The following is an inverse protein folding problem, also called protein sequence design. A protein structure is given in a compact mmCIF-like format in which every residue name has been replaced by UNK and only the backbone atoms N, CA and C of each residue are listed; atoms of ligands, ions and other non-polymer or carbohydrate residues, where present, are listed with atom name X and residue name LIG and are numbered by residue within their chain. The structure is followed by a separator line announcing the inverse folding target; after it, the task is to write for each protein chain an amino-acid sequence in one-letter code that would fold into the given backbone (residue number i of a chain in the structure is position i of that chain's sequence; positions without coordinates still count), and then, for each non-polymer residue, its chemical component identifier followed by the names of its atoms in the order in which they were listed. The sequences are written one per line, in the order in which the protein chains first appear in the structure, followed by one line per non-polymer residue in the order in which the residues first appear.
data_IF_911410138454
#
_entry.id   IF_911410138454
#
_cell.length_a   1.000
_cell.length_b   1.000
_cell.length_c   1.000
_cell.angle_alpha   90.00
_cell.angle_beta   90.00
_cell.angle_gamma   90.00
#
_symmetry.space_group_name_H-M   'P 1'
#
loop_
_entity.id
_entity.type
_entity.pdbx_description
1 polymer ?
#
# COMPACT_ATOMS: atom_id res chain seq x y z
N UNK A 1 27.70 24.84 -16.50
CA UNK A 1 26.09 24.54 -15.63
C UNK A 1 26.91 24.46 -14.56
N UNK A 2 26.37 25.37 -13.51
CA UNK A 2 26.16 25.12 -11.87
C UNK A 2 26.13 23.76 -11.93
N UNK A 3 26.58 23.60 -9.98
CA UNK A 3 26.32 22.21 -9.98
C UNK A 3 24.98 21.68 -9.43
N UNK A 4 23.85 22.87 -8.75
CA UNK A 4 22.47 22.79 -8.19
C UNK A 4 21.94 22.24 -9.81
N UNK A 5 22.33 23.39 -10.79
CA UNK A 5 21.65 22.94 -12.43
C UNK A 5 22.05 21.68 -13.02
N UNK A 6 23.25 21.24 -12.46
CA UNK A 6 23.59 19.76 -13.15
C UNK A 6 22.70 18.81 -11.80
N UNK A 7 22.82 19.08 -10.51
CA UNK A 7 22.08 17.94 -9.95
C UNK A 7 20.66 17.68 -10.33
N UNK A 8 19.95 18.92 -10.31
CA UNK A 8 18.30 19.50 -10.57
C UNK A 8 18.32 18.62 -12.13
N UNK A 9 18.75 18.60 -13.29
CA UNK A 9 18.73 17.94 -14.57
C UNK A 9 19.03 16.44 -14.42
N UNK A 10 20.14 16.05 -13.76
CA UNK A 10 20.58 14.56 -13.24
C UNK A 10 19.46 13.79 -12.67
N UNK A 11 18.41 14.04 -11.44
CA UNK A 11 17.22 14.07 -10.90
C UNK A 11 16.06 13.38 -11.95
N UNK A 12 16.14 15.06 -12.30
CA UNK A 12 15.01 15.01 -13.16
C UNK A 12 14.93 13.73 -14.38
N UNK A 13 16.27 13.70 -15.33
CA UNK A 13 16.11 12.25 -16.31
C UNK A 13 16.43 11.27 -15.59
N UNK A 14 16.78 11.08 -14.46
CA UNK A 14 16.41 9.93 -13.52
C UNK A 14 15.60 9.27 -13.05
N UNK A 15 14.53 10.47 -12.85
CA UNK A 15 13.06 10.37 -12.64
C UNK A 15 12.30 10.17 -13.70
N UNK A 16 12.21 10.52 -15.00
CA UNK A 16 11.80 10.46 -16.26
C UNK A 16 12.15 9.51 -16.88
N UNK A 17 13.29 8.40 -16.18
CA UNK A 17 13.79 7.61 -17.04
C UNK A 17 12.89 6.50 -16.53
N UNK A 18 13.27 6.32 -14.97
CA UNK A 18 12.38 5.43 -13.90
C UNK A 18 10.79 5.41 -14.54
N UNK A 19 9.97 6.51 -14.65
CA UNK A 19 8.67 6.27 -14.74
C UNK A 19 8.68 6.54 -16.21
N UNK A 20 8.89 6.36 -17.62
CA UNK A 20 9.32 5.62 -18.48
C UNK A 20 9.25 3.92 -18.08
N UNK A 21 10.04 3.40 -17.90
CA UNK A 21 10.61 2.23 -17.62
C UNK A 21 9.23 1.40 -16.55
N UNK A 22 8.47 2.33 -15.58
CA UNK A 22 7.42 1.87 -15.26
C UNK A 22 6.28 1.41 -16.01
N UNK A 23 6.08 2.84 -16.70
CA UNK A 23 4.94 2.32 -17.98
C UNK A 23 5.14 1.73 -19.30
N UNK A 24 6.50 1.79 -18.89
CA UNK A 24 6.52 0.15 -19.63
C UNK A 24 6.53 -1.50 -19.55
N UNK A 25 6.85 -0.84 -18.42
CA UNK A 25 6.88 -2.31 -17.48
C UNK A 25 5.27 -2.41 -17.16
N UNK A 26 4.58 -1.77 -16.90
CA UNK A 26 3.03 -1.64 -16.74
C UNK A 26 2.55 -2.60 -17.94
N UNK A 27 2.89 -2.16 -19.23
CA UNK A 27 2.36 -2.32 -20.86
C UNK A 27 3.10 -3.75 -21.26
N UNK A 28 4.04 -4.38 -20.52
CA UNK A 28 5.42 -5.53 -20.73
C UNK A 28 3.99 -6.66 -20.54
N UNK A 29 3.50 -6.44 -19.04
CA UNK A 29 2.43 -7.24 -18.36
C UNK A 29 0.79 -7.19 -19.21
N UNK A 30 0.86 -6.63 -19.97
CA UNK A 30 -0.84 -6.22 -21.08
C UNK A 30 -0.34 -7.16 -22.14
N UNK A 31 0.66 -6.52 -23.06
CA UNK A 31 1.25 -7.30 -23.64
C UNK A 31 1.64 -9.03 -24.18
N UNK A 32 1.62 -9.12 -23.21
CA UNK A 32 1.41 -10.60 -23.02
C UNK A 32 0.62 -11.62 -23.93
N UNK A 33 -0.51 -10.84 -23.50
CA UNK A 33 -1.72 -11.34 -24.33
C UNK A 33 -2.01 -10.52 -25.63
N UNK A 34 -1.42 -9.56 -26.15
CA UNK A 34 -1.25 -8.74 -27.14
C UNK A 34 -1.71 -9.86 -28.34
N UNK A 35 -2.79 -9.40 -29.54
CA UNK A 35 -2.49 -9.69 -30.77
C UNK A 35 -1.81 -9.57 -31.66
N UNK A 36 -0.69 -8.91 -31.14
CA UNK A 36 0.71 -8.59 -32.17
C UNK A 36 1.85 -9.47 -31.37
N UNK A 37 2.74 -10.12 -32.53
CA UNK A 37 3.73 -11.17 -32.25
C UNK A 37 4.96 -10.38 -31.33
N UNK A 38 5.14 -8.83 -32.06
CA UNK A 38 6.42 -8.46 -31.33
C UNK A 38 5.93 -7.63 -30.02
N UNK A 39 5.15 -7.41 -29.62
CA UNK A 39 4.57 -6.94 -28.54
C UNK A 39 4.52 -8.24 -27.29
N UNK A 40 4.17 -9.36 -28.10
CA UNK A 40 4.34 -10.41 -27.00
C UNK A 40 5.44 -10.83 -26.55
N UNK A 41 6.39 -10.88 -27.79
CA UNK A 41 7.66 -10.69 -27.56
C UNK A 41 8.91 -10.06 -27.10
N UNK A 42 8.11 -8.63 -26.51
CA UNK A 42 8.93 -7.84 -25.70
C UNK A 42 8.42 -8.51 -24.23
N UNK A 43 6.96 -8.54 -24.44
CA UNK A 43 6.22 -9.04 -22.27
C UNK A 43 7.35 -10.34 -22.63
N UNK A 44 7.58 -11.17 -23.15
CA UNK A 44 8.36 -12.46 -23.05
C UNK A 44 9.67 -12.19 -22.94
N UNK A 45 10.47 -11.50 -23.25
CA UNK A 45 11.66 -10.95 -22.97
C UNK A 45 11.80 -10.62 -21.30
N UNK A 46 11.09 -9.58 -20.73
CA UNK A 46 10.73 -9.02 -19.60
C UNK A 46 10.02 -10.82 -18.77
N UNK A 47 9.47 -11.44 -19.35
CA UNK A 47 9.19 -12.96 -18.27
C UNK A 47 10.71 -13.26 -17.63
N UNK A 48 11.95 -13.46 -18.31
CA UNK A 48 13.06 -13.81 -17.95
C UNK A 48 13.41 -13.21 -16.63
N UNK A 49 12.82 -12.05 -16.07
CA UNK A 49 12.91 -11.34 -14.97
C UNK A 49 12.17 -12.00 -13.85
N UNK A 50 10.94 -12.24 -14.00
CA UNK A 50 10.18 -13.31 -13.28
C UNK A 50 10.44 -14.57 -13.33
N UNK A 51 11.17 -14.88 -13.97
CA UNK A 51 11.09 -16.61 -13.79
C UNK A 51 12.43 -16.93 -13.73
N UNK A 52 13.46 -15.87 -13.61
CA UNK A 52 14.53 -15.54 -12.35
C UNK A 52 14.42 -15.54 -11.34
N UNK A 53 13.90 -14.56 -10.73
CA UNK A 53 13.45 -14.35 -9.36
C UNK A 53 11.83 -13.87 -9.50
N UNK A 54 11.17 -15.39 -8.84
CA UNK A 54 10.16 -16.22 -9.01
C UNK A 54 9.19 -15.49 -8.14
N UNK A 55 7.75 -16.14 -8.39
CA UNK A 55 6.47 -15.66 -7.96
C UNK A 55 6.80 -16.32 -6.20
N UNK A 56 7.47 -17.34 -6.26
CA UNK A 56 8.06 -17.86 -4.60
C UNK A 56 9.21 -17.23 -3.98
N UNK A 57 9.49 -15.85 -4.55
CA UNK A 57 10.41 -15.47 -4.19
C UNK A 57 11.85 -15.81 -3.82
N UNK A 58 12.14 -16.83 -4.98
CA UNK A 58 13.68 -17.49 -4.97
C UNK A 58 14.16 -17.43 -6.20
N UNK A 59 15.44 -17.45 -6.73
CA UNK A 59 15.80 -17.26 -7.45
C UNK A 59 15.84 -18.92 -8.68
N UNK A 60 15.92 -19.08 -9.84
CA UNK A 60 16.31 -19.62 -10.54
C UNK A 60 17.63 -19.72 -11.60
N UNK A 61 18.44 -20.80 -11.22
CA UNK A 61 19.35 -20.44 -11.96
C UNK A 61 19.21 -20.45 -13.39
N UNK A 62 18.21 -21.89 -13.67
CA UNK A 62 17.79 -22.07 -15.34
C UNK A 62 17.69 -20.76 -16.17
N UNK A 63 17.30 -19.28 -15.43
CA UNK A 63 16.96 -18.45 -16.37
C UNK A 63 18.04 -17.26 -15.73
N UNK A 64 18.99 -17.70 -14.91
CA UNK A 64 20.05 -16.64 -15.20
C UNK A 64 21.20 -15.79 -16.34
N UNK A 65 21.09 -16.57 -17.01
CA UNK A 65 21.11 -15.75 -18.89
C UNK A 65 21.00 -15.23 -19.41
N UNK A 66 19.24 -15.68 -19.22
CA UNK A 66 18.26 -14.94 -19.81
C UNK A 66 17.99 -13.69 -19.51
N UNK A 67 17.92 -13.96 -18.16
CA UNK A 67 17.55 -12.20 -17.15
C UNK A 67 18.99 -11.49 -17.52
N UNK A 68 20.31 -12.34 -17.49
CA UNK A 68 21.29 -11.67 -17.34
C UNK A 68 21.71 -10.79 -19.07
N UNK A 69 21.33 -11.51 -19.90
CA UNK A 69 21.48 -11.01 -21.16
C UNK A 69 20.39 -10.39 -22.50
N UNK A 70 19.52 -10.77 -21.55
CA UNK A 70 17.75 -9.80 -22.46
C UNK A 70 16.73 -9.33 -21.89
N UNK A 71 16.64 -9.37 -20.03
CA UNK A 71 15.95 -9.07 -19.41
C UNK A 71 16.31 -7.66 -18.99
N UNK A 72 17.66 -7.53 -18.03
CA UNK A 72 18.34 -6.59 -17.67
C UNK A 72 18.84 -5.55 -18.64
N UNK A 73 19.38 -5.85 -19.70
CA UNK A 73 19.55 -5.10 -21.16
C UNK A 73 17.60 -4.18 -21.75
N UNK A 74 17.23 -5.06 -21.71
CA UNK A 74 15.85 -4.07 -22.43
C UNK A 74 14.99 -3.58 -21.29
N UNK A 75 15.50 -3.57 -19.92
CA UNK A 75 14.72 -2.59 -18.55
C UNK A 75 16.12 -1.09 -18.57
N UNK A 76 17.22 -1.35 -19.09
CA UNK A 76 18.41 -0.36 -19.38
C UNK A 76 18.22 0.21 -19.83
N UNK A 77 17.69 -0.49 -21.89
CA UNK A 77 17.41 0.21 -22.76
C UNK A 77 16.14 1.24 -22.30
N UNK A 78 15.32 0.71 -21.70
CA UNK A 78 13.87 1.12 -21.55
C UNK A 78 14.28 2.83 -20.92
N UNK A 79 15.23 2.58 -19.51
CA UNK A 79 15.25 4.02 -18.27
C UNK A 79 16.14 4.76 -19.79
N UNK A 80 16.65 4.53 -20.37
CA UNK A 80 17.54 5.30 -20.80
C UNK A 80 17.10 5.93 -22.20
N UNK A 81 16.36 5.50 -23.03
CA UNK A 81 14.96 5.79 -23.69
C UNK A 81 14.68 7.14 -22.99
N UNK A 82 13.65 6.46 -21.94
CA UNK A 82 12.97 7.50 -20.84
C UNK A 82 13.77 8.73 -20.92
N UNK A 83 15.22 8.51 -20.35
CA UNK A 83 15.83 9.50 -19.99
C UNK A 83 16.12 10.45 -21.35
N UNK A 84 16.16 10.11 -22.46
CA UNK A 84 16.16 10.90 -23.78
C UNK A 84 15.18 11.54 -23.79
N UNK A 85 13.85 10.91 -23.56
CA UNK A 85 12.21 11.49 -23.95
C UNK A 85 12.49 12.43 -22.96
N UNK A 86 12.63 12.11 -22.02
CA UNK A 86 12.95 13.47 -20.68
C UNK A 86 13.61 14.83 -21.27
N UNK A 87 14.65 14.64 -21.80
CA UNK A 87 15.96 15.54 -22.08
C UNK A 87 15.09 16.22 -23.54
N UNK A 88 14.81 15.44 -24.49
CA UNK A 88 13.77 16.34 -25.61
C UNK A 88 12.89 16.95 -24.96
N UNK A 89 12.15 16.63 -23.82
CA UNK A 89 11.20 17.30 -23.40
C UNK A 89 10.96 18.68 -22.80
N UNK A 90 12.61 18.44 -22.26
CA UNK A 90 12.84 19.64 -21.54
C UNK A 90 13.29 20.55 -22.68
N UNK A 91 14.10 20.16 -23.44
CA UNK A 91 14.91 21.05 -24.48
C UNK A 91 13.93 21.61 -25.10
N UNK A 92 12.50 21.17 -25.50
CA UNK A 92 11.74 21.81 -26.39
C UNK A 92 11.07 23.29 -25.20
N UNK A 93 11.24 22.75 -23.96
CA UNK A 93 10.74 23.80 -23.21
C UNK A 93 11.22 24.87 -23.13
N UNK A 94 12.68 24.53 -23.05
CA UNK A 94 13.77 25.99 -22.51
C UNK A 94 14.50 26.55 -23.81
N UNK A 95 14.24 25.68 -25.38
CA UNK A 95 14.48 26.41 -26.20
C UNK A 95 13.59 27.85 -26.95
N UNK A 96 12.42 27.93 -26.06
CA UNK A 96 12.05 28.95 -26.26
C UNK A 96 11.84 30.13 -25.39
N UNK A 97 13.18 29.88 -24.94
CA UNK A 97 13.51 30.78 -23.76
C UNK A 97 15.56 30.49 -24.39
N UNK A 98 16.08 30.61 -25.60
CA UNK A 98 17.20 30.80 -26.16
C UNK A 98 18.00 30.15 -25.51
N UNK A 99 17.82 29.42 -24.53
CA UNK A 99 18.80 28.10 -23.37
C UNK A 99 19.01 26.99 -24.47
N UNK A 100 20.11 26.41 -25.22
CA UNK A 100 20.21 24.74 -25.56
C UNK A 100 20.51 23.97 -23.70
N UNK A 101 19.32 23.03 -23.25
CA UNK A 101 19.97 22.54 -22.36
C UNK A 101 21.22 21.62 -22.61
N UNK A 102 22.34 21.90 -21.97
CA UNK A 102 23.25 21.06 -21.75
C UNK A 102 23.06 19.50 -21.74
N UNK A 103 23.38 19.09 -22.50
CA UNK A 103 23.88 17.08 -22.91
C UNK A 103 24.53 16.59 -21.73
N UNK A 104 25.32 16.97 -20.80
CA UNK A 104 26.11 16.48 -20.32
C UNK A 104 25.40 15.88 -18.83
N UNK A 105 24.42 16.22 -18.08
CA UNK A 105 23.43 15.09 -17.63
C UNK A 105 23.14 14.33 -18.18
N UNK A 106 22.25 14.11 -19.44
CA UNK A 106 22.07 12.96 -20.04
C UNK A 106 22.80 12.16 -20.32
N UNK A 107 23.95 12.36 -20.88
CA UNK A 107 25.29 11.57 -20.71
C UNK A 107 25.98 10.78 -19.41
N UNK A 108 25.36 11.34 -18.84
CA UNK A 108 26.17 10.60 -17.28
C UNK A 108 24.55 10.26 -16.60
N UNK A 109 23.71 10.57 -16.65
CA UNK A 109 22.82 9.52 -16.27
C UNK A 109 22.45 7.88 -17.41
N UNK A 110 22.87 8.75 -18.85
CA UNK A 110 23.04 7.34 -19.57
C UNK A 110 24.43 5.97 -18.86
N UNK A 111 25.49 6.79 -18.94
CA UNK A 111 26.80 5.87 -18.26
C UNK A 111 26.30 5.50 -17.05
N UNK A 112 25.23 5.99 -15.99
CA UNK A 112 25.13 5.41 -14.57
C UNK A 112 24.07 4.27 -14.62
N UNK A 113 23.01 4.32 -15.69
CA UNK A 113 22.35 3.08 -15.92
C UNK A 113 22.99 2.55 -16.51
N UNK A 114 23.47 2.20 -17.49
CA UNK A 114 24.75 1.05 -18.08
C UNK A 114 25.53 0.41 -17.25
N UNK A 115 26.12 1.72 -16.08
CA UNK A 115 27.27 0.88 -14.96
C UNK A 115 26.48 0.28 -13.95
N UNK A 116 25.11 0.81 -13.73
CA UNK A 116 24.42 0.03 -12.57
C UNK A 116 24.11 -1.35 -13.04
N UNK A 117 23.48 -1.15 -13.99
CA UNK A 117 22.96 -2.14 -14.91
C UNK A 117 24.10 -3.66 -15.19
N UNK A 118 25.17 -3.70 -15.87
CA UNK A 118 26.92 -4.07 -15.38
C UNK A 118 27.13 -4.79 -14.20
N UNK A 119 26.70 -3.88 -12.88
CA UNK A 119 27.25 -4.09 -11.41
C UNK A 119 26.18 -5.21 -11.46
N UNK A 120 24.77 -5.44 -11.75
CA UNK A 120 23.79 -6.19 -11.55
C UNK A 120 23.93 -7.60 -12.08
N UNK A 121 24.48 -7.21 -13.55
CA UNK A 121 24.58 -9.13 -14.00
C UNK A 121 25.52 -9.26 -13.32
N UNK A 122 26.86 -8.89 -13.03
CA UNK A 122 27.55 -9.03 -12.82
C UNK A 122 27.79 -9.94 -11.20
N UNK A 123 26.51 -9.48 -10.44
CA UNK A 123 26.16 -9.62 -8.74
C UNK A 123 24.83 -10.33 -9.17
N UNK A 124 24.81 -11.54 -10.37
CA UNK A 124 24.34 -12.18 -11.41
C UNK A 124 22.68 -12.32 -10.81
N UNK A 125 22.17 -10.25 -10.82
CA UNK A 125 20.77 -10.48 -10.78
C UNK A 125 20.29 -9.94 -9.62
N UNK A 126 21.36 -10.26 -8.11
CA UNK A 126 20.74 -10.29 -6.81
C UNK A 126 21.75 -9.13 -6.23
N UNK A 127 20.71 -7.97 -6.76
CA UNK A 127 21.10 -6.55 -6.55
C UNK A 127 19.99 -6.38 -4.74
N UNK A 128 20.19 -5.19 -4.40
CA UNK A 128 19.55 -4.54 -3.07
C UNK A 128 18.10 -4.70 -3.06
N UNK A 129 17.55 -4.53 -4.37
CA UNK A 129 16.18 -5.00 -4.41
C UNK A 129 15.02 -6.49 -4.88
N UNK A 130 16.55 -7.26 -4.74
CA UNK A 130 16.32 -9.06 -5.29
C UNK A 130 17.22 -9.43 -4.08
N UNK A 131 16.44 -9.63 -3.43
CA UNK A 131 16.01 -10.49 -1.72
C UNK A 131 15.24 -11.27 -1.59
N UNK A 132 16.19 -12.66 -1.39
CA UNK A 132 14.96 -13.91 -1.31
C UNK A 132 14.07 -13.57 0.51
N UNK A 133 12.50 -13.45 0.06
CA UNK A 133 12.03 -13.73 1.36
C UNK A 133 10.70 -14.97 1.40
N UNK A 134 10.64 -15.46 3.02
CA UNK A 134 9.31 -16.30 2.73
C UNK A 134 8.22 -15.64 2.94
N UNK A 135 8.45 -14.70 3.42
CA UNK A 135 6.65 -13.60 3.55
C UNK A 135 7.64 -12.58 3.58
N UNK A 136 7.03 -11.63 2.33
CA UNK A 136 7.27 -10.24 2.28
C UNK A 136 6.67 -9.19 3.28
N UNK A 137 7.46 -9.05 4.21
CA UNK A 137 7.08 -7.75 5.15
C UNK A 137 6.46 -6.39 4.77
N UNK A 138 6.01 -5.58 5.11
CA UNK A 138 5.39 -4.49 5.41
C UNK A 138 6.51 -3.29 4.64
N UNK A 139 6.23 -3.19 3.38
CA UNK A 139 7.15 -1.87 2.64
C UNK A 139 6.91 -0.60 3.20
N UNK A 140 8.22 0.09 3.89
CA UNK A 140 7.94 1.24 4.60
C UNK A 140 8.67 2.08 4.08
N UNK A 141 8.66 2.55 2.91
CA UNK A 141 9.15 3.47 2.59
C UNK A 141 7.72 4.08 1.09
N UNK A 142 7.17 5.40 1.65
CA UNK A 142 6.68 6.05 1.09
C UNK A 142 6.61 6.37 -0.75
N UNK A 143 7.76 6.79 -0.59
CA UNK A 143 8.51 7.39 -2.09
C UNK A 143 9.29 6.50 -2.88
N UNK A 144 10.40 5.99 -2.42
CA UNK A 144 11.05 4.84 -3.59
C UNK A 144 11.30 3.25 -3.20
N UNK A 145 11.41 2.65 -4.16
CA UNK A 145 11.26 1.28 -4.40
C UNK A 145 12.37 0.60 -3.52
N UNK A 146 12.08 0.02 -2.60
CA UNK A 146 12.85 -0.91 -1.95
C UNK A 146 12.79 -2.54 -2.10
N UNK A 147 13.70 -3.51 -1.56
CA UNK A 147 13.26 -4.99 -1.81
C UNK A 147 12.20 -5.81 -1.42
N UNK A 148 11.45 -4.62 -0.68
CA UNK A 148 9.60 -5.34 -0.29
C UNK A 148 8.74 -5.23 -1.36
N UNK A 149 8.73 -4.00 -2.07
CA UNK A 149 8.06 -3.09 -2.50
C UNK A 149 8.11 -4.41 -4.41
N UNK A 150 9.48 -4.58 -4.15
CA UNK A 150 9.68 -4.99 -5.68
C UNK A 150 9.67 -6.48 -5.57
N UNK A 151 9.56 -7.17 -4.45
CA UNK A 151 9.38 -8.77 -3.79
C UNK A 151 7.40 -8.38 -4.30
N UNK A 152 6.98 -7.42 -3.47
CA UNK A 152 5.86 -7.49 -3.88
C UNK A 152 4.96 -7.64 -5.39
N UNK A 153 5.97 -6.63 -6.40
CA UNK A 153 5.57 -6.92 -7.65
C UNK A 153 5.69 -8.41 -8.01
N UNK A 154 6.54 -9.10 -7.32
CA UNK A 154 6.82 -10.68 -7.84
C UNK A 154 5.63 -11.06 -7.37
N UNK A 155 5.19 -10.95 -6.39
CA UNK A 155 4.15 -11.80 -5.90
C UNK A 155 2.70 -11.79 -6.95
N UNK A 156 2.62 -10.46 -6.98
CA UNK A 156 1.85 -9.81 -7.81
C UNK A 156 2.14 -8.96 -8.90
N UNK A 157 1.78 -9.88 -9.90
CA UNK A 157 2.83 -9.13 -11.13
C UNK A 157 2.39 -8.30 -11.79
N UNK A 158 0.93 -7.96 -11.86
CA UNK A 158 -0.03 -6.46 -12.25
C UNK A 158 -0.07 -5.49 -11.27
N UNK A 159 0.37 -5.21 -10.23
CA UNK A 159 0.73 -4.70 -9.53
C UNK A 159 2.25 -4.06 -8.86
N UNK A 160 2.25 -2.80 -8.10
CA UNK A 160 3.90 -2.45 -7.71
C UNK A 160 4.63 -2.09 -8.50
N UNK A 161 4.66 -1.63 -9.80
CA UNK A 161 5.20 -1.04 -10.69
C UNK A 161 6.37 -0.34 -11.06
N UNK A 162 6.54 0.36 -10.01
CA UNK A 162 7.31 1.19 -9.86
C UNK A 162 8.68 0.32 -9.87
N UNK A 163 10.17 1.44 -10.14
CA UNK A 163 11.54 0.55 -10.42
C UNK A 163 12.25 1.29 -9.30
N UNK A 164 12.27 1.86 -9.34
CA UNK A 164 12.93 3.24 -8.50
C UNK A 164 12.20 3.72 -7.89
N UNK A 165 11.15 4.93 -8.02
CA UNK A 165 10.32 5.82 -7.46
C UNK A 165 8.55 5.35 -7.55
N UNK A 166 7.74 5.35 -6.88
CA UNK A 166 6.40 5.09 -6.70
C UNK A 166 5.32 5.66 -7.42
N UNK A 167 6.05 6.80 -7.93
CA UNK A 167 5.19 7.73 -8.97
C UNK A 167 3.95 7.67 -9.69
N UNK A 168 4.33 6.26 -10.65
CA UNK A 168 3.54 5.77 -11.76
C UNK A 168 2.43 4.61 -10.82
N UNK A 169 2.87 4.16 -9.60
CA UNK A 169 1.89 3.18 -8.99
C UNK A 169 0.93 4.48 -8.27
N UNK A 170 1.80 6.03 -7.81
CA UNK A 170 0.71 6.78 -7.16
C UNK A 170 0.07 7.71 -8.19
N UNK A 171 0.14 7.74 -9.80
CA UNK A 171 -0.71 8.08 -10.38
C UNK A 171 -1.68 6.77 -10.68
N UNK A 172 -1.72 5.64 -11.61
CA UNK A 172 -2.10 4.38 -11.60
C UNK A 172 -3.13 4.16 -10.53
N UNK A 173 -2.77 4.52 -9.65
CA UNK A 173 -3.38 3.63 -8.58
C UNK A 173 -2.71 1.88 -7.91
N UNK A 174 -2.03 1.38 -7.93
CA UNK A 174 -1.51 -0.03 -8.77
C UNK A 174 -0.22 -0.21 -7.30
N UNK A 175 -0.24 0.30 -6.44
CA UNK A 175 0.33 -0.05 -4.63
C UNK A 175 -0.31 -0.84 -4.26
N UNK A 176 -1.13 -1.76 -4.42
CA UNK A 176 -2.08 -2.51 -3.83
C UNK A 176 -2.47 -3.61 -4.09
N UNK A 177 -2.82 -4.75 -3.54
CA UNK A 177 -3.73 -6.10 -3.99
C UNK A 177 -4.27 -6.49 -2.83
N UNK A 178 -5.48 -6.72 -3.50
CA UNK A 178 -7.17 -7.42 -2.83
C UNK A 178 -7.20 -8.49 -3.69
N UNK A 179 -7.86 -8.34 -4.58
CA UNK A 179 -7.98 -9.57 -5.79
C UNK A 179 -7.65 -10.60 -5.33
N UNK A 180 -9.01 -12.11 -4.87
CA UNK A 180 -8.68 -13.22 -4.55
C UNK A 180 -8.48 -13.22 -2.76
N UNK A 181 -8.65 -12.38 -2.10
CA UNK A 181 -7.97 -12.15 -0.92
C UNK A 181 -9.42 -12.61 -0.39
N UNK A 182 -9.41 -13.08 1.10
CA UNK A 182 -10.54 -13.10 2.16
C UNK A 182 -10.78 -11.91 3.17
N UNK A 183 -11.81 -11.52 2.81
CA UNK A 183 -11.77 -10.20 3.67
C UNK A 183 -12.97 -10.45 4.89
N UNK A 184 -12.62 -10.33 6.20
CA UNK A 184 -13.41 -10.19 7.47
C UNK A 184 -13.71 -8.62 7.61
N UNK A 185 -15.08 -8.52 7.95
CA UNK A 185 -15.62 -7.70 7.69
C UNK A 185 -16.63 -7.07 9.12
N UNK A 186 -16.25 -6.55 10.23
CA UNK A 186 -17.05 -5.48 11.60
C UNK A 186 -17.60 -4.50 11.07
N UNK A 187 -19.01 -4.80 11.41
CA UNK A 187 -19.59 -3.15 10.69
C UNK A 187 -20.57 -3.49 9.72
N UNK A 188 -20.81 -4.05 9.17
CA UNK A 188 -20.73 -4.38 7.51
C UNK A 188 -22.46 -4.06 7.28
N UNK A 189 -23.00 -3.99 8.46
CA UNK A 189 -24.61 -3.67 8.26
C UNK A 189 -24.61 -1.99 8.44
N UNK A 190 -23.39 -1.82 8.61
CA UNK A 190 -23.36 -0.09 8.91
C UNK A 190 -23.20 0.92 7.76
N UNK A 191 -23.70 1.88 6.81
CA UNK A 191 -23.13 2.74 5.90
C UNK A 191 -22.22 2.34 5.51
N UNK A 192 -20.52 3.04 5.92
CA UNK A 192 -19.29 2.81 5.65
C UNK A 192 -19.38 0.96 5.55
N UNK A 193 -19.42 0.78 5.97
CA UNK A 193 -19.51 -1.23 6.15
C UNK A 193 -20.07 -1.86 4.83
N UNK A 194 -21.25 -1.42 4.39
CA UNK A 194 -22.15 -1.83 3.32
C UNK A 194 -21.14 -1.17 1.91
N UNK A 195 -20.53 0.27 1.89
CA UNK A 195 -19.82 1.01 0.77
C UNK A 195 -18.62 0.67 0.63
N UNK A 196 -18.55 -0.01 1.82
CA UNK A 196 -16.45 -0.27 1.46
C UNK A 196 -17.00 -1.84 1.10
N UNK A 197 -17.32 -2.56 1.52
CA UNK A 197 -17.96 -3.63 0.99
C UNK A 197 -18.01 -3.75 -0.81
N UNK A 198 -19.32 -2.80 -1.47
CA UNK A 198 -19.18 -3.12 -2.50
C UNK A 198 -17.56 -2.46 -3.14
N UNK A 199 -17.51 -1.52 -3.10
CA UNK A 199 -15.87 -1.22 -3.76
C UNK A 199 -14.80 -2.47 -3.62
N UNK A 200 -14.70 -3.54 -2.65
CA UNK A 200 -13.86 -4.70 -2.26
C UNK A 200 -14.23 -5.83 -3.45
N UNK A 201 -15.85 -6.14 -3.16
CA UNK A 201 -16.18 -7.07 -4.82
C UNK A 201 -16.31 -6.62 -5.94
N UNK A 202 -16.27 -5.19 -6.47
CA UNK A 202 -15.95 -4.61 -7.25
C UNK A 202 -14.23 -4.74 -7.66
N UNK A 203 -13.49 -4.90 -6.55
CA UNK A 203 -11.94 -5.65 -7.30
C UNK A 203 -11.72 -6.61 -7.36
N UNK A 204 -12.70 -7.57 -7.17
CA UNK A 204 -12.71 -8.56 -7.04
C UNK A 204 -11.82 -9.28 -6.18
N UNK A 205 -12.40 -9.19 -4.34
CA UNK A 205 -11.65 -9.88 -3.40
C UNK A 205 -13.04 -11.53 -3.43
N UNK A 206 -12.20 -12.39 -2.90
CA UNK A 206 -12.92 -13.72 -3.29
C UNK A 206 -14.39 -13.96 -2.28
N UNK A 207 -13.92 -13.22 -1.12
CA UNK A 207 -15.15 -13.53 -0.12
C UNK A 207 -15.16 -11.88 1.08
N UNK A 208 -16.39 -11.66 1.54
CA UNK A 208 -16.44 -10.79 2.42
C UNK A 208 -17.43 -11.38 3.62
N UNK A 209 -16.72 -12.02 4.52
CA UNK A 209 -17.80 -12.10 5.58
C UNK A 209 -17.83 -11.01 6.51
N UNK A 210 -18.82 -10.82 6.98
CA UNK A 210 -19.92 -10.07 7.88
C UNK A 210 -19.55 -10.19 9.17
N UNK A 211 -18.76 -9.81 10.38
CA UNK A 211 -18.69 -10.29 11.58
C UNK A 211 -20.12 -9.16 12.60
N UNK A 212 -21.35 -9.71 12.71
CA UNK A 212 -22.41 -8.86 13.42
C UNK A 212 -22.37 -9.17 14.67
N UNK A 213 -22.05 -7.62 15.68
CA UNK A 213 -22.58 -8.10 17.11
C UNK A 213 -23.63 -8.28 17.30
N UNK A 214 -23.59 -9.15 18.97
CA UNK A 214 -24.83 -9.58 19.38
C UNK A 214 -25.02 -11.03 18.05
N UNK A 215 -24.64 -11.32 17.29
CA UNK A 215 -24.19 -12.68 16.75
C UNK A 215 -23.42 -13.20 16.81
N UNK A 216 -22.19 -12.95 16.24
CA UNK A 216 -21.17 -13.45 16.08
C UNK A 216 -19.92 -13.47 17.32
N UNK A 217 -20.25 -12.21 17.87
CA UNK A 217 -19.37 -11.52 19.14
C UNK A 217 -20.49 -10.56 19.81
N UNK A 218 -19.79 -10.22 20.41
CA UNK A 218 -20.53 -9.18 21.90
C UNK A 218 -18.85 -8.86 22.82
N UNK A 219 -18.93 -7.36 23.43
CA UNK A 219 -18.16 -6.70 24.42
C UNK A 219 -17.28 -8.12 25.02
N UNK A 220 -18.19 -9.33 25.65
CA UNK A 220 -17.26 -10.14 26.47
C UNK A 220 -17.42 -11.92 26.21
N UNK A 221 -18.03 -12.01 24.65
CA UNK A 221 -17.57 -13.32 24.60
C UNK A 221 -17.50 -12.96 22.88
N UNK A 222 -16.24 -13.73 22.18
CA UNK A 222 -15.72 -13.81 21.32
C UNK A 222 -15.26 -14.76 20.65
N UNK A 223 -15.65 -15.81 21.38
CA UNK A 223 -15.30 -17.67 21.33
C UNK A 223 -15.62 -18.08 20.11
N UNK A 224 -16.53 -17.15 18.84
CA UNK A 224 -16.85 -18.10 17.60
C UNK A 224 -16.14 -17.12 16.59
N UNK A 225 -15.16 -16.07 17.10
CA UNK A 225 -14.93 -15.31 15.76
C UNK A 225 -13.62 -15.92 15.51
N UNK A 226 -12.48 -16.54 15.62
CA UNK A 226 -11.27 -17.30 15.91
C UNK A 226 -11.60 -17.98 14.57
N UNK A 227 -12.74 -19.11 14.40
CA UNK A 227 -12.49 -19.88 13.50
C UNK A 227 -13.00 -18.88 11.90
N UNK A 228 -13.45 -17.76 12.04
CA UNK A 228 -13.99 -16.85 10.97
C UNK A 228 -12.88 -16.12 10.19
N UNK A 229 -11.81 -16.22 11.15
CA UNK A 229 -10.88 -15.31 10.88
C UNK A 229 -9.37 -16.09 10.45
N UNK A 230 -9.60 -17.20 10.50
CA UNK A 230 -8.55 -18.39 10.60
C UNK A 230 -8.07 -17.95 8.69
N UNK A 231 -9.14 -18.50 7.98
CA UNK A 231 -8.97 -17.92 6.11
C UNK A 231 -8.91 -16.30 6.31
N UNK A 232 -8.64 -15.94 6.53
CA UNK A 232 -8.87 -14.09 6.37
C UNK A 232 -7.57 -13.81 6.35
N UNK A 233 -7.06 -12.55 5.11
CA UNK A 233 -6.19 -11.80 5.02
C UNK A 233 -6.31 -10.77 4.93
N UNK A 234 -7.84 -10.10 5.21
CA UNK A 234 -7.88 -8.74 5.28
C UNK A 234 -8.75 -9.18 6.40
N UNK A 235 -8.59 -7.53 7.58
CA UNK A 235 -9.41 -7.70 9.08
C UNK A 235 -9.89 -6.18 8.88
N UNK A 236 -11.13 -5.86 8.37
CA UNK A 236 -11.65 -4.49 8.25
C UNK A 236 -12.60 -4.53 9.28
N UNK A 237 -12.19 -3.52 10.47
CA UNK A 237 -12.81 -2.87 11.93
C UNK A 237 -13.79 -1.64 11.42
N UNK A 238 -14.89 -1.81 11.10
CA UNK A 238 -16.16 -0.55 10.30
C UNK A 238 -16.91 -0.59 11.71
N UNK A 239 -16.96 -1.18 12.84
CA UNK A 239 -17.84 -1.31 13.79
C UNK A 239 -17.81 0.06 14.77
N UNK A 240 -18.89 0.86 15.41
CA UNK A 240 -18.72 1.70 16.01
C UNK A 240 -20.03 2.00 16.40
N UNK A 241 -19.97 3.12 17.70
CA UNK A 241 -20.63 4.08 18.03
C UNK A 241 -20.29 5.00 19.01
N UNK A 242 -21.58 5.96 19.41
CA UNK A 242 -21.67 7.11 19.99
C UNK A 242 -21.82 7.27 21.76
N UNK A 243 -22.62 6.06 21.68
CA UNK A 243 -23.20 5.49 22.88
C UNK A 243 -22.43 5.51 24.49
N UNK A 244 -22.97 5.11 25.09
CA UNK A 244 -22.33 4.41 26.91
C UNK A 244 -21.16 3.66 26.45
N UNK A 245 -21.34 2.79 25.41
CA UNK A 245 -20.48 1.81 25.19
C UNK A 245 -19.73 1.83 24.24
N UNK A 246 -19.20 3.09 23.83
CA UNK A 246 -18.23 3.94 22.90
C UNK A 246 -16.59 3.38 23.31
N UNK A 247 -16.68 2.76 24.71
CA UNK A 247 -15.28 2.34 24.92
C UNK A 247 -14.90 1.02 24.61
N UNK A 248 -16.19 0.39 24.71
CA UNK A 248 -15.89 -0.92 24.39
C UNK A 248 -15.68 -1.41 22.73
N UNK A 249 -17.06 -0.71 22.36
CA UNK A 249 -17.19 -0.53 21.04
C UNK A 249 -15.51 0.21 20.30
N UNK A 250 -15.52 0.69 20.26
CA UNK A 250 -14.27 1.78 19.28
C UNK A 250 -13.15 1.22 19.73
N UNK A 251 -12.75 0.74 20.87
CA UNK A 251 -11.45 0.38 21.57
C UNK A 251 -11.40 -0.55 22.28
N UNK A 252 -12.05 -1.63 23.10
CA UNK A 252 -11.58 -2.88 23.71
C UNK A 252 -11.78 -3.78 22.97
N UNK A 253 -13.00 -3.78 22.34
CA UNK A 253 -13.05 -4.70 21.59
C UNK A 253 -12.80 -4.37 19.82
N UNK A 254 -11.98 -3.85 19.81
CA UNK A 254 -11.37 -3.44 18.24
C UNK A 254 -9.72 -4.32 18.56
N UNK A 255 -9.08 -3.79 19.70
CA UNK A 255 -8.38 -4.58 19.98
C UNK A 255 -8.04 -5.73 20.14
N UNK A 256 -9.36 -6.53 20.23
CA UNK A 256 -9.37 -7.74 20.91
C UNK A 256 -10.20 -8.53 19.76
N UNK A 257 -10.19 -7.96 18.95
CA UNK A 257 -10.77 -8.48 17.23
C UNK A 257 -9.02 -8.74 16.72
N UNK A 258 -8.26 -7.50 16.62
CA UNK A 258 -7.16 -7.37 15.96
C UNK A 258 -6.08 -8.51 16.40
N UNK A 259 -6.34 -9.08 18.13
CA UNK A 259 -5.80 -9.98 18.63
C UNK A 259 -5.77 -11.20 18.26
N UNK A 260 -7.20 -11.53 18.50
CA UNK A 260 -7.56 -12.87 17.77
C UNK A 260 -7.21 -12.96 16.41
N UNK A 261 -7.23 -12.16 15.56
CA UNK A 261 -6.76 -12.31 14.30
C UNK A 261 -5.05 -12.36 14.25
N UNK A 262 -4.54 -11.64 14.81
CA UNK A 262 -2.96 -12.01 14.79
C UNK A 262 -2.74 -13.02 15.27
N UNK A 263 -3.12 -13.77 16.59
CA UNK A 263 -3.23 -15.22 17.28
C UNK A 263 -3.49 -16.48 15.76
N UNK A 264 -4.82 -15.86 14.93
CA UNK A 264 -4.67 -16.85 14.00
C UNK A 264 -3.94 -16.87 13.28
N UNK A 265 -3.27 -15.99 12.15
CA UNK A 265 -1.77 -16.11 11.51
C UNK A 265 -0.63 -16.36 12.48
N UNK A 266 -0.56 -15.89 13.28
CA UNK A 266 0.32 -16.66 14.19
C UNK A 266 0.44 -18.50 14.30
N UNK A 267 -0.48 -18.83 14.50
CA UNK A 267 -1.08 -20.32 14.66
C UNK A 267 -1.22 -21.23 13.64
N UNK A 268 -1.42 -20.16 12.68
CA UNK A 268 -1.20 -20.67 11.13
C UNK A 268 0.06 -20.55 10.50
N UNK A 269 1.02 -20.47 11.24
CA UNK A 269 2.25 -20.24 10.42
C UNK A 269 2.98 -21.26 10.05
N UNK A 270 2.75 -21.68 8.81
CA UNK A 270 3.06 -23.08 7.95
C UNK A 270 1.92 -22.90 6.46
N UNK A 271 1.10 -21.78 6.75
CA UNK A 271 0.65 -22.13 5.63
C UNK A 271 0.94 -20.81 4.63
N UNK A 272 1.44 -21.04 3.40
CA UNK A 272 2.10 -20.34 2.61
C UNK A 272 1.91 -19.16 1.88
N UNK A 273 1.33 -17.70 2.76
CA UNK A 273 1.28 -16.80 2.33
C UNK A 273 2.95 -15.69 2.30
N UNK A 274 2.45 -15.30 1.15
CA UNK A 274 4.13 -15.01 0.33
C UNK A 274 3.73 -13.21 0.73
N UNK A 275 2.66 -12.51 1.84
CA UNK A 275 2.40 -11.81 2.02
C UNK A 275 2.04 -11.50 3.38
N UNK A 276 2.46 -10.47 4.52
CA UNK A 276 2.12 -10.03 6.10
C UNK A 276 0.68 -10.08 5.54
N UNK A 277 -0.53 -10.32 6.86
CA UNK A 277 -1.60 -10.03 6.84
C UNK A 277 -2.14 -8.35 6.69
N UNK A 278 -3.57 -8.32 6.65
CA UNK A 278 -3.33 -6.87 6.65
C UNK A 278 -4.62 -6.68 7.64
N UNK A 279 -4.67 -5.16 8.09
CA UNK A 279 -6.01 -4.71 9.10
C UNK A 279 -6.19 -3.33 8.57
N UNK A 280 -7.65 -3.42 8.85
CA UNK A 280 -7.71 -1.89 8.16
C UNK A 280 -9.15 -1.06 9.41
N UNK A 281 -8.50 0.30 9.75
CA UNK A 281 -9.60 0.24 10.93
C UNK A 281 -10.32 1.65 10.48
N UNK A 282 -11.25 1.72 10.80
CA UNK A 282 -12.01 3.17 10.55
C UNK A 282 -12.20 3.56 12.21
N UNK A 283 -11.35 5.09 11.84
CA UNK A 283 -10.95 5.86 12.92
C UNK A 283 -11.94 7.04 13.05
N UNK A 284 -11.94 8.56 13.11
CA UNK A 284 -12.37 9.65 12.72
C UNK A 284 -11.43 10.95 12.88
N UNK A 285 -12.04 12.08 12.49
CA UNK A 285 -11.41 13.47 12.85
C UNK A 285 -11.80 13.68 14.10
N UNK A 286 -12.56 13.07 14.71
CA UNK A 286 -12.83 13.42 16.32
C UNK A 286 -11.81 13.21 17.34
N UNK A 287 -10.89 12.49 16.57
CA UNK A 287 -9.46 11.91 16.97
C UNK A 287 -8.76 13.25 17.32
N UNK A 288 -8.67 14.41 16.30
CA UNK A 288 -7.81 15.47 16.70
C UNK A 288 -8.26 16.65 16.97
N UNK A 289 -9.85 16.77 16.63
CA UNK A 289 -10.59 17.82 16.86
C UNK A 289 -11.89 18.09 18.18
N UNK A 290 -11.83 18.98 19.14
CA UNK A 290 -12.88 18.73 20.08
C UNK A 290 -14.13 18.15 20.02
N UNK A 291 -14.75 17.86 21.22
CA UNK A 291 -15.94 17.46 20.97
C UNK A 291 -16.81 18.54 21.54
N UNK A 292 -16.62 19.16 21.68
CA UNK A 292 -17.60 21.32 21.62
C UNK A 292 -18.16 20.97 23.25
N UNK A 293 -18.17 20.00 24.26
CA UNK A 293 -19.07 20.06 25.35
C UNK A 293 -20.38 19.18 24.94
N UNK A 294 -20.42 18.42 23.70
CA UNK A 294 -21.30 17.85 23.65
C UNK A 294 -20.81 16.26 24.71
N UNK A 295 -21.81 15.97 25.34
CA UNK A 295 -21.32 14.59 26.17
C UNK A 295 -21.04 13.58 25.36
N UNK A 296 -22.46 13.18 24.46
CA UNK A 296 -21.96 12.29 23.51
C UNK A 296 -20.62 12.15 22.33
N UNK A 297 -20.27 12.97 22.48
CA UNK A 297 -19.26 13.74 21.28
C UNK A 297 -17.77 12.88 22.21
N UNK A 298 -17.80 13.54 23.73
CA UNK A 298 -16.96 13.52 24.39
C UNK A 298 -16.43 11.69 24.73
N UNK A 299 -17.58 11.16 24.95
CA UNK A 299 -17.32 9.56 24.38
C UNK A 299 -17.05 8.95 23.11
N UNK A 300 -17.48 9.40 22.63
CA UNK A 300 -16.73 9.12 21.20
C UNK A 300 -15.33 9.64 21.48
N UNK A 301 -14.91 10.57 21.15
CA UNK A 301 -13.63 11.24 21.06
C UNK A 301 -12.44 10.30 22.50
N UNK A 302 -13.07 9.90 23.28
CA UNK A 302 -12.58 9.64 24.16
C UNK A 302 -11.80 8.03 23.83
N UNK A 303 -13.04 7.35 22.99
CA UNK A 303 -12.77 5.96 23.06
C UNK A 303 -11.90 5.96 21.81
N UNK A 304 -11.90 6.50 20.58
CA UNK A 304 -11.37 6.70 19.49
C UNK A 304 -9.94 7.61 19.71
N UNK A 305 -9.64 8.05 20.30
CA UNK A 305 -8.40 8.61 21.19
C UNK A 305 -7.54 7.66 21.65
N UNK A 306 -8.44 6.71 22.67
CA UNK A 306 -7.63 5.44 23.64
C UNK A 306 -7.17 4.34 22.93
N UNK A 307 -7.59 4.32 21.67
CA UNK A 307 -6.68 3.29 20.80
C UNK A 307 -6.14 3.66 19.81
N UNK A 308 -5.51 4.98 19.76
CA UNK A 308 -4.26 5.50 18.83
C UNK A 308 -2.78 5.00 19.58
N UNK A 309 -2.64 4.83 20.66
CA UNK A 309 -0.83 4.43 20.77
C UNK A 309 -1.20 3.03 20.24
N UNK A 310 -2.13 2.09 20.36
CA UNK A 310 -2.12 0.75 19.66
C UNK A 310 -2.29 0.60 18.27
N UNK A 311 -3.06 1.49 17.54
CA UNK A 311 -2.83 1.41 15.99
C UNK A 311 -1.83 2.15 15.96
N UNK A 312 -0.91 3.06 16.58
CA UNK A 312 0.51 3.22 16.58
C UNK A 312 1.28 2.61 16.19
N UNK A 313 1.45 1.70 17.62
CA UNK A 313 2.38 0.46 17.43
C UNK A 313 1.92 -0.29 15.95
N UNK A 314 0.89 -0.98 16.08
CA UNK A 314 0.65 -1.98 14.63
C UNK A 314 0.67 -1.11 13.60
N UNK A 315 0.62 0.31 13.56
CA UNK A 315 1.67 1.39 12.05
C UNK A 315 3.11 0.92 12.06
N UNK A 316 3.68 0.42 12.80
CA UNK A 316 4.95 0.57 13.00
C UNK A 316 5.46 -0.64 13.12
N UNK A 317 4.59 -1.86 12.77
CA UNK A 317 4.95 -3.68 13.18
C UNK A 317 5.07 -3.76 11.74
N UNK A 318 5.95 -4.51 11.52
CA UNK A 318 6.47 -4.63 9.87
C UNK A 318 6.26 -6.05 9.54
N UNK A 319 5.37 -6.97 10.91
CA UNK A 319 4.64 -8.06 10.25
C UNK A 319 3.21 -7.75 10.06
N UNK A 320 2.69 -6.55 9.76
CA UNK A 320 1.39 -6.43 9.32
C UNK A 320 1.45 -5.29 8.56
N UNK A 321 0.09 -5.23 7.49
CA UNK A 321 -0.28 -3.87 6.97
C UNK A 321 -1.01 -3.10 7.60
N UNK A 322 -0.95 -2.16 8.86
CA UNK A 322 -2.00 -2.02 8.95
C UNK A 322 -2.53 -0.46 8.49
N UNK A 323 -3.90 0.06 8.18
CA UNK A 323 -4.48 0.87 7.87
C UNK A 323 -5.15 1.93 8.76
N UNK A 324 -4.91 2.85 9.11
CA UNK A 324 -5.82 3.94 9.44
C UNK A 324 -6.26 4.90 8.62
N UNK A 325 -8.00 4.58 8.52
CA UNK A 325 -8.79 5.45 7.93
C UNK A 325 -9.54 6.27 8.58
N UNK A 326 -8.95 7.62 8.58
CA UNK A 326 -9.61 8.84 9.48
C UNK A 326 -10.14 9.36 8.37
N UNK A 327 -12.23 9.02 8.25
CA UNK A 327 -13.12 9.94 7.67
C UNK A 327 -13.39 11.07 8.21
N UNK A 328 -13.69 12.16 7.41
CA UNK A 328 -14.81 13.25 7.94
C UNK A 328 -15.97 12.75 8.27
N UNK A 329 -16.92 13.80 8.65
CA UNK A 329 -18.52 13.26 8.97
C UNK A 329 -18.89 12.40 7.27
N UNK A 330 -19.50 11.49 7.62
CA UNK A 330 -20.77 11.14 6.19
C UNK A 330 -21.62 10.53 6.93
N UNK A 331 -22.86 10.73 5.78
CA UNK A 331 -24.13 10.40 5.77
C UNK A 331 -24.37 8.36 6.34
N UNK A 332 -24.69 8.73 7.93
CA UNK A 332 -24.86 7.42 8.50
C UNK A 332 -25.60 7.60 9.74
N UNK A 333 -26.35 6.19 9.79
CA UNK A 333 -27.17 6.56 11.67
C UNK A 333 -26.16 7.18 12.52
N UNK A 334 -24.74 7.51 12.64
CA UNK A 334 -23.89 8.09 13.67
C UNK A 334 -24.09 9.61 13.69
N UNK A 335 -25.29 10.23 12.46
CA UNK A 335 -24.92 11.91 12.15
C UNK A 335 -24.99 11.90 10.82
N UNK A 336 -25.55 13.27 10.35
CA UNK A 336 -25.89 13.55 9.37
C UNK A 336 -24.76 14.30 8.35
N UNK A 337 -24.23 14.60 7.22
CA UNK A 337 -23.24 15.40 6.18
C UNK A 337 -23.63 15.17 5.32
N UNK A 338 -22.95 16.35 4.35
CA UNK A 338 -22.53 16.32 3.02
C UNK A 338 -22.41 15.32 2.27
N UNK A 339 -21.64 14.29 2.08
CA UNK A 339 -21.30 13.35 1.60
C UNK A 339 -21.94 12.12 2.01
N UNK A 340 -21.99 11.07 1.42
CA UNK A 340 -22.08 9.64 1.33
C UNK A 340 -21.66 8.97 1.53
N UNK A 341 -22.01 7.60 2.34
CA UNK A 341 -20.42 6.46 3.04
C UNK A 341 -20.49 6.03 1.42
N UNK A 342 -20.50 6.17 -0.26
CA UNK A 342 -20.33 5.68 -1.31
C UNK A 342 -18.68 6.24 -1.61
N UNK A 343 -19.12 7.84 -1.22
CA UNK A 343 -18.04 8.71 -1.29
C UNK A 343 -16.93 8.38 -0.15
N UNK A 344 -17.15 8.04 1.15
CA UNK A 344 -16.06 7.53 1.92
C UNK A 344 -15.37 6.62 1.54
N UNK A 345 -16.30 5.52 1.28
CA UNK A 345 -15.55 4.28 0.60
C UNK A 345 -14.59 4.81 -0.43
N UNK A 346 -15.31 5.26 -1.31
CA UNK A 346 -14.34 5.62 -2.69
C UNK A 346 -12.90 6.25 -2.88
N UNK A 347 -13.13 7.06 -1.46
CA UNK A 347 -11.86 8.21 -1.43
C UNK A 347 -11.02 7.58 -0.41
N UNK A 348 -11.23 6.03 0.38
CA UNK A 348 -10.79 5.34 1.65
C UNK A 348 -9.47 4.67 0.01
N UNK A 349 -10.57 4.06 -0.95
CA UNK A 349 -9.82 3.11 -1.38
C UNK A 349 -8.51 3.64 -2.87
N UNK A 350 -9.59 4.90 -3.07
CA UNK A 350 -8.44 5.87 -3.57
C UNK A 350 -6.95 6.01 -3.09
N UNK A 351 -6.83 6.18 -1.84
CA UNK A 351 -5.80 6.29 -1.26
C UNK A 351 -5.23 4.59 -1.29
N UNK A 352 -6.01 3.72 -1.01
CA UNK A 352 -5.23 2.45 -0.52
C UNK A 352 -4.80 2.17 -1.87
N UNK A 353 -5.48 2.52 -2.80
CA UNK A 353 -4.78 1.92 -4.03
C UNK A 353 -3.41 2.36 -4.29
N UNK A 354 -3.40 3.52 -4.14
CA UNK A 354 -1.52 4.22 -3.68
C UNK A 354 -1.00 3.78 -2.47
N UNK A 355 -1.21 2.49 -2.14
CA UNK A 355 -0.61 1.96 -1.01
C UNK A 355 -0.02 2.96 0.30
N UNK A 356 -1.58 4.13 0.59
CA UNK A 356 -1.40 4.79 1.63
C UNK A 356 -1.84 3.86 3.28
N UNK A 357 -1.04 3.91 4.10
CA UNK A 357 -1.12 3.04 5.55
C UNK A 357 -2.38 4.08 6.16
N UNK A 358 -2.28 5.60 6.20
CA UNK A 358 -2.43 6.27 6.63
C UNK A 358 -3.77 6.73 5.79
N UNK A 359 -5.01 6.86 6.13
CA UNK A 359 -5.69 7.27 4.88
C UNK A 359 -7.03 7.99 5.00
N UNK A 360 -6.26 9.20 4.97
CA UNK A 360 -7.29 10.30 4.99
C UNK A 360 -8.54 10.75 4.39
N UNK A 361 -9.36 10.28 4.78
CA UNK A 361 -10.66 10.31 3.81
C UNK A 361 -12.00 12.15 4.08
N UNK A 362 -11.11 13.20 3.54
CA UNK A 362 -11.86 14.05 4.24
C UNK A 362 -11.79 14.99 3.13
N UNK A 363 -13.24 15.91 4.04
CA UNK A 363 -13.11 17.39 2.92
C UNK A 363 -13.12 18.63 3.72
N UNK A 364 -12.72 18.57 5.45
CA UNK A 364 -12.47 19.38 6.22
C UNK A 364 -10.63 19.56 6.01
N UNK A 365 -9.69 18.84 5.61
CA UNK A 365 -8.60 19.31 5.90
C UNK A 365 -8.31 18.47 7.35
N UNK A 366 -8.86 17.97 8.48
CA UNK A 366 -8.54 17.73 9.71
C UNK A 366 -7.47 16.34 9.54
N UNK A 367 -8.10 15.68 8.95
CA UNK A 367 -7.27 13.93 8.65
C UNK A 367 -6.17 14.31 8.09
N UNK A 368 -5.28 15.53 7.93
CA UNK A 368 -4.40 15.65 7.23
C UNK A 368 -3.37 16.08 8.27
N UNK A 369 -4.01 17.03 8.91
CA UNK A 369 -3.54 17.79 10.74
C UNK A 369 -3.02 16.59 11.33
N UNK A 370 -4.39 15.45 11.32
CA UNK A 370 -4.32 14.26 12.00
C UNK A 370 -3.52 13.15 11.62
N UNK A 371 -2.90 13.37 10.40
CA UNK A 371 -1.57 12.77 10.22
C UNK A 371 0.04 12.50 10.71
N UNK A 372 0.11 14.11 10.91
CA UNK A 372 1.04 14.83 11.56
C UNK A 372 0.84 14.33 13.26
N UNK A 373 -0.08 14.77 13.73
CA UNK A 373 -0.54 14.02 15.44
C UNK A 373 -0.08 12.66 15.59
N UNK A 374 -0.48 11.78 14.34
CA UNK A 374 -0.77 10.26 14.84
C UNK A 374 0.99 9.68 14.88
N UNK A 375 1.87 10.70 13.50
CA UNK A 375 2.86 10.24 13.54
C UNK A 375 4.25 10.49 14.34
N UNK A 376 3.65 11.85 15.17
CA UNK A 376 5.02 12.47 15.62
C UNK A 376 4.63 12.19 17.11
N UNK A 377 3.12 12.73 17.63
CA UNK A 377 2.79 13.11 18.71
C UNK A 377 2.23 11.67 20.04
N UNK A 378 1.67 10.83 18.88
CA UNK A 378 1.13 9.46 19.50
C UNK A 378 2.02 8.74 19.72
N UNK A 379 2.74 7.93 21.30
CA UNK A 379 3.54 7.04 21.29
C UNK A 379 3.07 5.74 20.97
N UNK A 380 3.98 5.03 20.52
CA UNK A 380 3.36 3.27 20.54
C UNK A 380 3.04 2.47 21.38
N UNK A 381 1.90 1.94 21.52
CA UNK A 381 2.19 0.89 22.68
C UNK A 381 1.05 -0.43 22.14
N UNK A 382 1.83 -1.43 22.76
CA UNK A 382 1.32 -2.36 22.57
C UNK A 382 0.86 -3.41 23.84
N UNK A 383 0.98 -2.82 24.77
CA UNK A 383 0.76 -2.87 26.27
C UNK A 383 -0.53 -3.00 26.62
N UNK A 384 -1.71 -2.30 26.05
CA UNK A 384 -2.92 -2.04 26.27
C UNK A 384 -3.33 -3.30 26.07
N UNK A 385 -3.10 -4.34 24.80
CA UNK A 385 -3.65 -5.80 24.64
C UNK A 385 -3.37 -6.40 26.21
N UNK A 386 -2.08 -6.50 26.63
CA UNK A 386 -1.82 -7.44 27.97
C UNK A 386 -2.42 -7.18 28.83
N UNK A 387 -3.39 -5.91 29.28
CA UNK A 387 -3.98 -5.79 30.25
C UNK A 387 -5.43 -6.62 30.28
N UNK A 388 -6.04 -6.66 29.55
CA UNK A 388 -7.28 -7.20 29.20
C UNK A 388 -7.44 -8.50 29.70
N UNK A 389 -6.17 -8.87 29.39
CA UNK A 389 -5.92 -10.30 29.57
C UNK A 389 -5.84 -10.45 31.37
N UNK A 390 -5.46 -9.54 32.35
CA UNK A 390 -5.71 -9.10 33.89
C UNK A 390 -7.05 -9.06 34.55
N UNK A 391 -8.03 -8.97 34.25
CA UNK A 391 -9.26 -8.37 34.40
C UNK A 391 -10.90 -9.33 33.62
#
# INVERSE_FOLDING_TARGET
MSPLSFAVSFFYLYITGSVFFDTAHYLLHQWSKSQWRFLRWLSWCHQFHHLYYNRSLRFNDRYLRQNAWISLPLEMLSKILGSVVGWLFAHNLITDNNGNPDSTPLIVVCAFEFIRTMVVIAMSGQDSNHIAFDTVPKDRSWLFVGPEFHALHHVYPDRYMGSMVKLFDWVAGTAYFVRNKRVVLTGGSGAFGRAIEKQLLAEGVKDVRRLGFGKDWTHQDFSRVGPILEDAEILILSHGTKGLDAMDANCNSTIRLIELFLEQKAAGEGRTSKTVPEIWYVGSEIEIHPAWGIPEMQRYSASKRAFMPYARALYDDPRVIYRHIVPAAFESQMGRAIVSPDWAASVAMWWIRRGACYVPVTYTGLAYLNFFKFLYLVRPDMSHGSKVKST
#
